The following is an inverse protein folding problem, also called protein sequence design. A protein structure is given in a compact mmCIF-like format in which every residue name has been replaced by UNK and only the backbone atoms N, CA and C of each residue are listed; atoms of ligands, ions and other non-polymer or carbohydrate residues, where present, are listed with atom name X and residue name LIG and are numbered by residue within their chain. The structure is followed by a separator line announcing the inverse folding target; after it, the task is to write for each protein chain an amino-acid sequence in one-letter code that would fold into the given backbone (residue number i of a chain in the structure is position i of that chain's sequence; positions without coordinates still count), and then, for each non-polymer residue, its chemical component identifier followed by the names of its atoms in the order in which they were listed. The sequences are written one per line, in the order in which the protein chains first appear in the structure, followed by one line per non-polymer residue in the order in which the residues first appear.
data_IF_846762888280
#
_entry.id   IF_846762888280
#
_cell.length_a   1.000
_cell.length_b   1.000
_cell.length_c   1.000
_cell.angle_alpha   90.00
_cell.angle_beta   90.00
_cell.angle_gamma   90.00
#
_symmetry.space_group_name_H-M   'P 1'
#
loop_
_entity.id
_entity.type
_entity.pdbx_description
1 polymer ?
#
# COMPACT_ATOMS: atom_id res chain seq x y z
N UNK A 1 12.77 -16.68 14.13
CA UNK A 1 10.68 -16.41 14.77
C UNK A 1 10.88 -16.86 13.55
N UNK A 2 10.42 -17.48 12.85
CA UNK A 2 9.64 -17.69 11.16
C UNK A 2 8.05 -17.42 11.42
N UNK A 3 7.57 -16.03 11.01
CA UNK A 3 5.90 -16.11 11.09
C UNK A 3 5.51 -16.62 9.93
N UNK A 4 4.68 -17.74 10.28
CA UNK A 4 3.44 -18.14 10.03
C UNK A 4 2.81 -17.88 8.70
N UNK A 5 3.41 -18.47 7.34
CA UNK A 5 2.92 -18.10 6.14
C UNK A 5 1.25 -19.40 6.96
N UNK A 6 0.38 -18.74 6.76
CA UNK A 6 -0.71 -19.28 7.09
C UNK A 6 -1.70 -19.03 5.65
N UNK A 7 -1.45 -20.18 4.94
CA UNK A 7 -2.25 -21.24 3.91
C UNK A 7 -3.64 -21.54 4.81
N UNK A 8 -4.41 -20.82 4.51
CA UNK A 8 -6.22 -21.17 5.33
C UNK A 8 -7.09 -20.96 3.55
N UNK A 9 -7.52 -22.12 3.72
CA UNK A 9 -8.47 -22.38 2.67
C UNK A 9 -9.06 -21.69 1.60
N UNK A 10 -9.33 -21.90 0.43
CA UNK A 10 -10.41 -21.80 -0.46
C UNK A 10 -10.29 -20.15 -0.63
N UNK A 11 -9.87 -19.52 -0.13
CA UNK A 11 -10.73 -17.92 -0.42
C UNK A 11 -8.93 -17.22 -0.62
N UNK A 12 -8.74 -16.98 -2.14
CA UNK A 12 -7.46 -15.85 -2.65
C UNK A 12 -7.57 -14.86 -1.23
N UNK A 13 -6.44 -15.26 -0.36
CA UNK A 13 -6.33 -13.97 1.23
C UNK A 13 -5.93 -12.62 0.22
N UNK A 14 -7.13 -12.14 0.41
CA UNK A 14 -7.15 -10.46 0.14
C UNK A 14 -6.14 -9.49 1.56
N UNK A 15 -5.58 -10.19 2.51
CA UNK A 15 -4.50 -9.58 2.80
C UNK A 15 -2.85 -9.85 2.75
N UNK A 16 -2.53 -8.80 2.19
CA UNK A 16 -1.07 -8.25 2.08
C UNK A 16 -0.26 -8.20 3.24
N UNK A 17 1.41 -8.45 3.90
CA UNK A 17 1.42 -8.44 4.59
C UNK A 17 3.15 -7.96 4.30
N UNK A 18 3.71 -7.17 5.21
CA UNK A 18 5.50 -6.48 4.86
C UNK A 18 5.83 -6.55 5.93
N UNK A 19 6.80 -7.17 6.86
CA UNK A 19 6.86 -6.87 8.15
C UNK A 19 5.93 -6.58 9.44
N UNK A 20 6.30 -5.44 9.31
CA UNK A 20 4.91 -4.53 10.71
C UNK A 20 3.49 -4.36 10.13
N UNK A 21 3.92 -4.06 8.69
CA UNK A 21 2.46 -3.74 7.78
C UNK A 21 1.49 -4.55 7.55
N UNK A 22 0.31 -4.51 7.51
CA UNK A 22 -0.50 -5.49 7.17
C UNK A 22 -1.60 -4.32 6.39
N UNK A 23 -2.35 -5.23 5.08
CA UNK A 23 -2.80 -4.19 4.45
C UNK A 23 -4.37 -5.49 4.02
N UNK A 24 -5.27 -5.07 4.24
CA UNK A 24 -6.50 -5.53 3.48
C UNK A 24 -7.07 -5.38 2.60
N UNK A 25 -7.38 -5.86 1.26
CA UNK A 25 -7.48 -5.36 -0.10
C UNK A 25 -9.09 -5.17 0.14
N UNK A 26 -9.74 -6.18 0.57
CA UNK A 26 -11.07 -6.41 0.97
C UNK A 26 -11.80 -5.28 1.36
N UNK A 27 -11.10 -5.10 2.73
CA UNK A 27 -11.58 -3.95 3.86
C UNK A 27 -11.19 -2.46 3.73
N UNK A 28 -10.30 -2.18 2.42
CA UNK A 28 -9.38 -1.27 2.11
C UNK A 28 -8.88 -0.64 3.31
N UNK A 29 -8.57 -1.53 4.44
CA UNK A 29 -7.77 -1.40 5.45
C UNK A 29 -6.12 -1.28 5.31
N UNK A 30 -5.47 -0.88 6.42
CA UNK A 30 -3.68 -0.69 6.41
C UNK A 30 -3.87 -0.35 8.09
N UNK A 31 -3.25 -1.16 8.57
CA UNK A 31 -2.41 -1.66 9.87
C UNK A 31 -1.02 -1.52 9.96
N UNK A 32 -0.24 -0.75 10.71
CA UNK A 32 0.82 -1.42 11.44
C UNK A 32 1.25 -1.39 12.74
N UNK A 33 1.69 -2.77 12.88
CA UNK A 33 1.83 -3.26 14.76
C UNK A 33 0.73 -3.54 15.20
N UNK A 34 -0.82 -3.75 14.31
CA UNK A 34 -2.06 -3.80 14.64
C UNK A 34 -2.51 -2.21 14.92
N UNK A 35 -1.89 -1.19 14.24
CA UNK A 35 -2.33 0.18 14.79
C UNK A 35 -2.85 0.59 13.71
N UNK A 36 -4.11 0.34 13.16
CA UNK A 36 -5.07 0.95 12.21
C UNK A 36 -4.30 2.80 11.61
N UNK A 37 -3.87 2.69 10.23
CA UNK A 37 -3.91 3.70 9.57
C UNK A 37 -4.52 4.23 8.90
N UNK A 38 -5.08 5.47 9.13
CA UNK A 38 -6.09 6.50 8.57
C UNK A 38 -5.34 6.55 6.63
N UNK A 39 -5.46 5.96 5.67
CA UNK A 39 -5.33 6.23 4.65
C UNK A 39 -6.77 6.92 3.81
N UNK A 40 -6.16 7.84 2.86
CA UNK A 40 -6.67 8.16 1.42
C UNK A 40 -7.17 6.92 0.65
N UNK A 41 -7.95 7.05 -0.45
CA UNK A 41 -8.24 6.46 -1.18
C UNK A 41 -7.14 6.07 -2.01
N UNK A 42 -6.52 7.53 -2.31
CA UNK A 42 -5.09 7.06 -3.22
C UNK A 42 -4.03 6.71 -2.36
N UNK A 43 -4.03 6.93 -0.86
CA UNK A 43 -2.75 6.43 -0.49
C UNK A 43 -2.83 4.72 -0.18
N UNK A 44 -4.38 4.42 0.35
CA UNK A 44 -4.70 2.75 -0.13
C UNK A 44 -4.04 1.87 -1.48
N UNK A 45 -4.36 2.84 -2.32
CA UNK A 45 -4.11 2.03 -3.69
C UNK A 45 -2.58 2.07 -4.36
N UNK A 46 -2.06 3.60 -3.16
CA UNK A 46 -0.67 3.59 -3.87
C UNK A 46 0.45 2.35 -2.87
N UNK A 47 0.12 2.18 -1.58
CA UNK A 47 0.42 0.96 -0.96
C UNK A 47 -0.51 -0.17 -1.04
N UNK A 48 -0.75 -0.33 -1.86
CA UNK A 48 -1.26 -1.39 -2.37
C UNK A 48 -0.69 -1.98 -3.48
N UNK A 49 -0.33 -1.08 -4.28
CA UNK A 49 0.51 -1.09 -5.36
C UNK A 49 1.74 -1.78 -4.80
N UNK A 50 2.37 -0.99 -4.21
CA UNK A 50 4.06 -1.37 -3.49
C UNK A 50 3.58 -2.68 -2.96
N UNK A 51 2.67 -3.02 -2.71
CA UNK A 51 2.75 -3.93 -1.69
C UNK A 51 2.65 -5.51 -2.26
N UNK A 52 2.10 -4.95 -3.97
CA UNK A 52 1.81 -6.36 -4.61
C UNK A 52 3.27 -6.25 -5.62
N UNK A 53 3.85 -4.92 -5.76
CA UNK A 53 5.44 -4.86 -6.72
C UNK A 53 6.41 -5.24 -5.62
N UNK A 54 5.99 -6.41 -4.24
CA UNK A 54 7.11 -5.96 -3.05
C UNK A 54 8.38 -7.04 -3.65
N UNK A 55 9.17 -6.02 -3.50
CA UNK A 55 10.91 -6.47 -3.60
C UNK A 55 11.44 -6.45 -4.91
N UNK A 56 10.03 -5.29 -5.80
CA UNK A 56 11.00 -4.44 -6.94
C UNK A 56 10.89 -3.19 -7.00
N UNK A 57 11.76 -1.82 -7.91
CA UNK A 57 12.12 -0.86 -8.01
C UNK A 57 10.81 -0.34 -8.68
N UNK A 58 9.75 -0.24 -8.33
CA UNK A 58 8.49 0.60 -8.66
C UNK A 58 8.97 2.10 -9.61
N UNK A 59 8.76 2.62 -10.46
CA UNK A 59 9.04 4.14 -11.02
C UNK A 59 7.98 4.83 -10.88
N UNK A 60 8.33 6.25 -10.86
CA UNK A 60 7.28 7.17 -10.26
C UNK A 60 6.14 7.50 -12.19
N UNK A 61 6.70 6.85 -13.26
CA UNK A 61 5.88 6.91 -13.93
C UNK A 61 5.03 5.47 -14.37
N UNK A 62 5.77 4.47 -13.82
CA UNK A 62 4.71 3.43 -13.71
C UNK A 62 3.36 3.87 -12.56
N UNK A 63 3.67 3.89 -11.22
CA UNK A 63 2.93 4.25 -10.47
C UNK A 63 1.89 5.15 -10.49
N UNK A 64 2.45 6.66 -11.95
CA UNK A 64 1.40 7.35 -12.56
C UNK A 64 0.53 6.84 -13.68
N UNK A 65 1.12 5.63 -14.39
CA UNK A 65 0.43 5.41 -15.21
C UNK A 65 -0.82 4.00 -14.20
N UNK A 66 -0.43 3.54 -13.28
CA UNK A 66 -1.36 2.64 -12.97
C UNK A 66 -2.38 3.33 -11.90
N UNK A 67 -1.96 4.49 -11.13
CA UNK A 67 -3.19 5.17 -10.41
C UNK A 67 -3.60 6.53 -10.66
N UNK A 68 -3.83 6.53 -11.80
CA UNK A 68 -4.18 7.92 -12.80
C UNK A 68 -5.37 7.45 -13.46
N UNK A 69 -5.79 6.10 -13.51
CA UNK A 69 -6.56 5.91 -14.84
C UNK A 69 -8.17 6.12 -14.37
N UNK A 70 -8.46 7.18 -13.68
CA UNK A 70 -10.07 7.52 -13.72
C UNK A 70 -10.27 9.17 -13.48
N UNK A 71 -9.47 9.99 -12.87
CA UNK A 71 -10.40 10.93 -12.40
C UNK A 71 -9.55 12.49 -11.91
N UNK A 72 -7.99 12.47 -11.65
CA UNK A 72 -7.55 13.57 -11.45
C UNK A 72 -6.22 14.04 -12.25
N UNK A 73 -6.07 15.58 -11.91
CA UNK A 73 -4.77 16.52 -12.60
C UNK A 73 -3.41 15.63 -12.55
N UNK A 74 -2.97 15.98 -13.55
CA UNK A 74 -1.38 15.24 -13.94
C UNK A 74 -0.33 16.22 -13.11
N UNK A 75 -0.38 16.58 -11.72
CA UNK A 75 -0.21 17.32 -10.93
C UNK A 75 1.19 16.55 -10.25
N UNK A 76 2.46 17.22 -10.88
CA UNK A 76 3.96 15.86 -11.43
C UNK A 76 3.96 15.55 -9.77
N UNK A 77 3.75 16.33 -9.00
CA UNK A 77 4.25 16.15 -7.00
C UNK A 77 3.31 15.43 -6.45
N UNK A 78 2.58 14.79 -6.69
CA UNK A 78 1.22 14.05 -6.07
C UNK A 78 1.72 12.93 -5.35
N UNK A 79 2.22 12.41 -6.19
CA UNK A 79 2.83 10.84 -5.69
C UNK A 79 3.90 11.31 -4.54
N UNK A 80 5.46 12.04 -4.97
CA UNK A 80 5.81 12.59 -3.40
C UNK A 80 5.14 12.80 -2.54
N UNK A 81 4.08 13.54 -2.47
CA UNK A 81 3.27 14.01 -1.17
C UNK A 81 2.36 12.51 -0.81
N UNK A 82 1.76 11.82 -1.22
CA UNK A 82 1.50 10.93 -1.13
C UNK A 82 2.60 9.87 -0.02
N UNK A 83 3.49 9.44 -0.89
CA UNK A 83 4.81 8.48 -0.61
C UNK A 83 5.39 9.51 1.14
N UNK A 84 5.46 10.61 1.16
CA UNK A 84 6.12 11.35 2.07
C UNK A 84 4.74 11.38 3.38
N UNK A 85 3.36 11.48 3.28
CA UNK A 85 2.46 11.48 4.30
C UNK A 85 2.24 9.56 4.74
N UNK A 86 2.78 8.83 3.77
CA UNK A 86 2.41 7.53 3.77
C UNK A 86 3.59 7.21 5.43
N UNK A 87 4.73 7.61 4.48
CA UNK A 87 6.30 7.43 5.67
C UNK A 87 5.84 8.26 6.70
N UNK A 88 5.28 9.02 6.94
CA UNK A 88 5.18 9.91 8.19
C UNK A 88 4.41 9.01 9.05
N UNK A 89 2.64 8.66 8.61
CA UNK A 89 1.91 7.70 8.67
C UNK A 89 2.57 6.60 9.50
N UNK A 90 3.47 5.77 8.81
CA UNK A 90 4.10 4.82 9.47
C UNK A 90 5.21 4.71 10.04
N UNK A 91 5.45 5.88 10.66
CA UNK A 91 6.71 6.11 11.51
C UNK A 91 8.00 6.24 11.03
N UNK A 92 8.56 6.04 9.83
CA UNK A 92 9.38 5.71 9.34
C UNK A 92 10.70 6.84 8.80
N UNK A 93 9.96 7.77 9.34
CA UNK A 93 10.46 9.87 9.37
C UNK A 93 10.71 10.06 10.51
#
# INVERSE_FOLDING_TARGET
VRALIRRAAGHASSELTCGPLRLDTKASKADVDGVPLKLTSHEFRLLAYLMHHMGEVVSRTELVEHLYDQDFDRDSNTIEVFVGRLRKKMGID
#
